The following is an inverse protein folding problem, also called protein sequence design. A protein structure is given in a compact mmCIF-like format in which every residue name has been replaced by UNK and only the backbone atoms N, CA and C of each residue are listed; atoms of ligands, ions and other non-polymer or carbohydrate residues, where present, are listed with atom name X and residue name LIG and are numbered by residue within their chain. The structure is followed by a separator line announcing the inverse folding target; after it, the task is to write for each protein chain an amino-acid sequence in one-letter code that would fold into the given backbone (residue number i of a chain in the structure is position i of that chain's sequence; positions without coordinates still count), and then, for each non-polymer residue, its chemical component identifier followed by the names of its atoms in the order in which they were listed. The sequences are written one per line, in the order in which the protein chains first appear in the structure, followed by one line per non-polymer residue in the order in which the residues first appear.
data_IF_334675441457
#
_entry.id   IF_334675441457
#
_cell.length_a   1.000
_cell.length_b   1.000
_cell.length_c   1.000
_cell.angle_alpha   90.00
_cell.angle_beta   90.00
_cell.angle_gamma   90.00
#
_symmetry.space_group_name_H-M   'P 1'
#
loop_
_entity.id
_entity.type
_entity.pdbx_description
1 polymer ?
#
# COMPACT_ATOMS: atom_id res chain seq x y z
N UNK A 1 39.94 14.20 -52.63
CA UNK A 1 39.70 14.92 -51.74
C UNK A 1 39.79 13.63 -50.41
N UNK A 2 40.94 13.58 -49.76
CA UNK A 2 40.90 12.27 -48.41
C UNK A 2 40.34 12.77 -47.15
N UNK A 3 39.08 12.18 -46.83
CA UNK A 3 38.45 12.68 -45.83
C UNK A 3 39.04 11.63 -44.52
N UNK A 4 40.41 12.71 -43.67
CA UNK A 4 40.81 12.44 -42.62
C UNK A 4 39.62 12.00 -41.79
N UNK A 5 38.77 10.52 -41.58
CA UNK A 5 37.92 10.47 -40.21
C UNK A 5 38.76 10.48 -38.94
N UNK A 6 38.67 11.39 -38.00
CA UNK A 6 39.11 11.29 -36.77
C UNK A 6 38.45 10.42 -35.67
N UNK A 7 38.87 9.09 -36.19
CA UNK A 7 38.25 7.95 -35.12
C UNK A 7 39.05 8.27 -33.35
N UNK A 8 38.11 9.27 -32.92
CA UNK A 8 37.95 9.35 -31.49
C UNK A 8 37.89 8.68 -30.63
N UNK A 9 38.64 7.31 -30.01
CA UNK A 9 38.10 6.53 -29.51
C UNK A 9 37.43 6.65 -28.36
N UNK A 10 36.89 6.06 -27.97
CA UNK A 10 36.27 6.21 -26.22
C UNK A 10 37.66 5.63 -25.44
N UNK A 11 38.18 6.60 -24.40
CA UNK A 11 39.00 5.88 -23.18
C UNK A 11 38.70 4.95 -22.41
N UNK A 12 39.53 3.50 -22.14
CA UNK A 12 39.28 2.89 -21.21
C UNK A 12 38.44 3.36 -20.05
N UNK A 13 39.41 4.77 -19.32
CA UNK A 13 39.11 5.44 -18.51
C UNK A 13 38.17 6.45 -18.42
N UNK A 14 37.73 6.90 -19.63
CA UNK A 14 36.14 7.37 -19.14
C UNK A 14 35.16 5.94 -18.98
N UNK A 15 35.09 5.14 -19.65
CA UNK A 15 34.77 4.17 -19.38
C UNK A 15 34.55 3.94 -18.09
N UNK A 16 35.62 3.61 -17.03
CA UNK A 16 35.98 3.38 -15.84
C UNK A 16 35.05 3.99 -15.19
N UNK A 17 35.65 5.56 -15.32
CA UNK A 17 35.10 6.32 -14.16
C UNK A 17 33.26 6.33 -14.26
N UNK A 18 32.91 6.44 -15.61
CA UNK A 18 31.31 6.49 -15.56
C UNK A 18 31.10 5.33 -14.71
N UNK A 19 31.26 3.63 -14.59
CA UNK A 19 30.66 2.94 -14.05
C UNK A 19 30.95 3.23 -12.76
N UNK A 20 32.04 3.68 -12.39
CA UNK A 20 32.18 3.67 -10.88
C UNK A 20 31.01 5.02 -10.23
N UNK A 21 30.82 5.85 -11.07
CA UNK A 21 29.71 7.23 -10.85
C UNK A 21 28.47 6.35 -10.50
N UNK A 22 27.90 5.76 -11.96
CA UNK A 22 26.72 4.72 -11.46
C UNK A 22 26.66 3.65 -10.68
N UNK A 23 27.44 2.86 -10.30
CA UNK A 23 27.64 1.93 -9.01
C UNK A 23 27.29 2.96 -7.85
N UNK A 24 27.62 4.27 -7.85
CA UNK A 24 27.82 4.83 -6.25
C UNK A 24 26.13 5.53 -6.36
N UNK A 25 25.70 5.36 -7.43
CA UNK A 25 24.52 6.10 -7.82
C UNK A 25 23.27 5.02 -7.40
N UNK A 26 23.52 3.92 -8.20
CA UNK A 26 22.55 2.81 -7.68
C UNK A 26 22.73 1.90 -6.30
N UNK A 27 23.84 2.73 -5.59
CA UNK A 27 24.25 1.82 -4.55
C UNK A 27 23.18 2.61 -3.70
N UNK A 28 22.70 3.79 -3.51
CA UNK A 28 21.75 4.65 -2.91
C UNK A 28 20.24 4.35 -3.63
N UNK A 29 20.64 4.07 -4.84
CA UNK A 29 19.11 4.49 -5.12
C UNK A 29 18.00 3.45 -5.24
N UNK A 30 18.60 1.76 -5.27
CA UNK A 30 18.19 1.12 -5.17
C UNK A 30 16.91 0.61 -4.18
N UNK A 31 17.76 0.73 -2.68
CA UNK A 31 17.46 0.71 -1.53
C UNK A 31 16.40 1.90 -1.14
N UNK A 32 16.08 3.13 -1.83
CA UNK A 32 15.29 3.88 -1.74
C UNK A 32 14.11 3.75 -2.47
N UNK A 33 14.26 3.11 -3.57
CA UNK A 33 13.16 3.31 -4.94
C UNK A 33 11.94 1.91 -3.63
N UNK A 34 13.08 0.88 -3.38
CA UNK A 34 12.44 -0.68 -2.88
C UNK A 34 11.12 0.15 -2.02
N UNK A 35 11.79 0.82 -0.75
CA UNK A 35 10.99 1.80 0.40
C UNK A 35 9.87 2.26 -0.43
N UNK A 36 9.97 2.94 -1.20
CA UNK A 36 8.84 4.14 -1.53
C UNK A 36 7.70 3.18 -2.61
N UNK A 37 7.99 2.26 -3.10
CA UNK A 37 7.47 1.10 -4.22
C UNK A 37 6.81 0.28 -2.71
N UNK A 38 7.34 0.25 -1.88
CA UNK A 38 6.57 -0.83 -0.70
C UNK A 38 5.36 0.10 -0.15
N UNK A 39 5.97 1.25 0.25
CA UNK A 39 4.78 2.24 1.01
C UNK A 39 3.77 2.54 -0.36
N UNK A 40 3.86 3.03 -1.16
CA UNK A 40 3.17 2.78 -2.42
C UNK A 40 1.97 1.39 -2.56
N UNK A 41 2.50 0.51 -2.47
CA UNK A 41 1.43 -0.28 -2.38
C UNK A 41 0.77 -0.62 -0.91
N UNK A 42 1.36 -0.63 -0.21
CA UNK A 42 0.74 -0.41 1.22
C UNK A 42 -0.56 0.67 1.28
N UNK A 43 -0.20 1.79 0.69
CA UNK A 43 -1.21 2.78 0.87
C UNK A 43 -2.43 2.47 0.08
N UNK A 44 -2.90 1.45 -0.78
CA UNK A 44 -4.04 0.47 -1.39
C UNK A 44 -4.88 0.58 -0.18
N UNK A 45 -4.46 0.16 0.87
CA UNK A 45 -5.59 -0.60 2.02
C UNK A 45 -6.37 0.54 2.88
N UNK A 46 -5.91 1.80 2.42
CA UNK A 46 -6.20 2.24 3.78
C UNK A 46 -7.81 3.06 2.94
N UNK A 47 -7.89 3.60 1.71
CA UNK A 47 -9.40 3.84 1.43
C UNK A 47 -10.12 3.39 1.86
N UNK A 48 -9.68 1.54 1.23
CA UNK A 48 -11.16 0.68 1.27
C UNK A 48 -11.12 0.27 3.06
N UNK A 49 -10.11 0.30 4.01
CA UNK A 49 -10.34 0.18 5.49
C UNK A 49 -11.36 1.37 5.98
N UNK A 50 -11.16 2.77 5.54
CA UNK A 50 -12.09 3.59 5.41
C UNK A 50 -13.14 3.36 4.97
N UNK A 51 -14.00 2.72 3.95
CA UNK A 51 -14.78 2.26 3.71
C UNK A 51 -15.73 1.97 4.60
N UNK A 52 -15.20 0.48 4.96
CA UNK A 52 -15.29 -0.43 5.97
C UNK A 52 -16.11 0.39 7.26
N UNK A 53 -14.99 1.22 7.99
CA UNK A 53 -15.50 1.93 9.11
C UNK A 53 -16.57 2.97 8.76
N UNK A 54 -16.41 3.11 7.38
CA UNK A 54 -18.12 4.29 7.21
C UNK A 54 -19.17 3.52 7.59
N UNK A 55 -19.45 2.58 6.35
CA UNK A 55 -20.38 1.35 6.14
C UNK A 55 -20.27 0.80 7.90
N UNK A 56 -19.79 0.63 8.48
CA UNK A 56 -19.84 -0.04 9.76
C UNK A 56 -20.69 0.82 11.30
N UNK A 57 -20.04 2.23 10.76
CA UNK A 57 -20.70 3.46 11.58
C UNK A 57 -21.79 3.57 11.06
N UNK A 58 -22.46 3.65 9.31
CA UNK A 58 -24.01 3.78 9.55
C UNK A 58 -24.42 2.59 9.85
N UNK A 59 -23.83 1.69 9.32
CA UNK A 59 -25.04 0.52 10.23
C UNK A 59 -24.98 0.62 11.53
N UNK A 60 -24.18 1.05 12.34
CA UNK A 60 -24.67 1.42 14.11
C UNK A 60 -25.68 2.41 14.02
N UNK A 61 -25.55 3.09 13.27
CA UNK A 61 -26.76 4.63 13.30
C UNK A 61 -28.04 3.86 13.04
N UNK A 62 -28.03 3.29 12.09
CA UNK A 62 -29.35 2.64 11.36
C UNK A 62 -29.94 1.78 12.64
N UNK A 63 -29.40 0.84 13.16
CA UNK A 63 -29.99 -0.67 13.91
C UNK A 63 -29.50 -0.05 15.23
N UNK A 64 -28.99 0.56 15.78
CA UNK A 64 -28.57 1.11 17.46
C UNK A 64 -27.44 0.09 17.71
N UNK A 65 -26.93 -0.76 16.78
CA UNK A 65 -26.35 -1.90 17.24
C UNK A 65 -24.80 -2.01 16.25
N UNK A 66 -23.90 -2.50 16.37
CA UNK A 66 -22.98 -2.66 15.49
C UNK A 66 -23.31 -3.36 14.67
N UNK A 67 -22.61 -3.78 13.28
CA UNK A 67 -22.63 -4.80 12.63
C UNK A 67 -22.03 -6.26 12.93
N UNK A 68 -22.00 -7.70 12.99
CA UNK A 68 -21.42 -8.85 14.02
C UNK A 68 -19.74 -8.79 12.99
N UNK A 69 -19.93 -8.75 11.46
CA UNK A 69 -18.65 -9.13 10.74
C UNK A 69 -19.14 -8.04 9.40
N UNK A 70 -18.10 -8.62 8.75
CA UNK A 70 -18.17 -7.78 7.04
C UNK A 70 -19.44 -7.81 6.60
N UNK A 71 -19.92 -9.18 6.65
CA UNK A 71 -20.85 -9.99 5.89
C UNK A 71 -22.20 -8.98 6.38
N UNK A 72 -22.49 -8.51 7.61
CA UNK A 72 -23.28 -8.06 7.94
C UNK A 72 -23.74 -6.43 7.30
N UNK A 73 -22.35 -6.13 6.81
CA UNK A 73 -22.30 -4.67 5.98
C UNK A 73 -22.76 -5.15 4.90
N UNK A 74 -22.53 -6.12 4.18
CA UNK A 74 -23.15 -6.08 2.54
C UNK A 74 -24.39 -5.58 2.83
N UNK A 75 -25.68 -5.24 3.36
CA UNK A 75 -27.00 -4.99 3.29
C UNK A 75 -26.42 -3.41 3.65
N UNK A 76 -25.16 -2.59 3.96
CA UNK A 76 -25.29 -1.44 4.00
C UNK A 76 -24.40 -0.78 2.34
N UNK A 77 -24.77 -2.06 1.86
CA UNK A 77 -23.46 -1.51 0.58
C UNK A 77 -22.20 -1.87 0.30
N UNK A 78 -21.74 -2.52 1.39
CA UNK A 78 -20.16 -3.31 1.18
C UNK A 78 -20.41 -4.20 -0.51
N UNK A 79 -19.20 -3.98 -0.76
CA UNK A 79 -19.20 -5.19 -1.69
C UNK A 79 -17.73 -5.15 -2.07
N UNK A 80 -16.88 -6.80 -2.18
CA UNK A 80 -15.62 -6.79 -2.13
C UNK A 80 -14.83 -6.47 -3.21
N UNK A 81 -13.78 -4.86 -2.85
CA UNK A 81 -13.52 -4.01 -3.42
C UNK A 81 -12.20 -5.05 -4.52
N UNK A 82 -11.98 -5.43 -5.73
CA UNK A 82 -10.43 -6.02 -5.94
C UNK A 82 -9.32 -5.23 -5.60
N UNK A 83 -8.83 -5.73 -4.89
CA UNK A 83 -7.06 -5.00 -4.38
C UNK A 83 -6.13 -5.92 -5.14
N UNK A 84 -5.26 -5.31 -5.63
CA UNK A 84 -4.24 -5.85 -6.16
C UNK A 84 -2.88 -6.15 -4.72
N UNK A 85 -2.62 -5.37 -3.73
CA UNK A 85 -1.67 -5.88 -3.06
C UNK A 85 -2.35 -7.00 -1.59
N UNK A 86 -3.98 -6.37 -1.25
CA UNK A 86 -4.48 -6.70 -0.34
C UNK A 86 -5.27 -7.69 -0.77
N UNK A 87 -5.89 -8.94 0.08
CA UNK A 87 -6.93 -9.67 -0.25
C UNK A 87 -7.92 -9.53 1.13
N UNK A 88 -9.04 -10.44 1.63
CA UNK A 88 -9.76 -11.10 2.52
C UNK A 88 -9.66 -9.48 3.69
N UNK A 89 -10.76 -9.04 3.15
CA UNK A 89 -11.30 -7.96 4.10
C UNK A 89 -12.51 -8.46 5.04
N UNK A 90 -11.72 -7.82 6.38
CA UNK A 90 -12.71 -8.09 7.35
C UNK A 90 -12.70 -7.14 8.72
N UNK A 91 -14.10 -7.32 9.60
CA UNK A 91 -14.45 -6.49 10.21
C UNK A 91 -14.57 -6.96 11.52
N UNK A 92 -14.16 -6.55 12.58
CA UNK A 92 -14.56 -6.79 13.52
C UNK A 92 -15.03 -5.57 15.03
N UNK A 93 -16.50 -6.21 15.18
CA UNK A 93 -17.19 -5.23 15.99
C UNK A 93 -16.41 -5.04 17.63
N UNK A 94 -16.74 -3.82 17.47
CA UNK A 94 -16.43 -3.15 18.72
C UNK A 94 -17.64 -3.23 20.31
N UNK A 95 -17.60 -3.02 20.80
CA UNK A 95 -18.50 -2.77 22.00
C UNK A 95 -18.84 -1.53 21.92
N UNK A 96 -20.62 -1.30 21.51
CA UNK A 96 -21.13 -0.21 21.49
C UNK A 96 -21.19 0.64 22.12
N UNK A 97 -20.79 1.76 21.82
CA UNK A 97 -20.87 2.72 20.83
C UNK A 97 -19.93 2.58 20.46
N UNK A 98 -18.59 2.27 20.65
CA UNK A 98 -17.23 2.11 19.53
C UNK A 98 -17.50 1.29 18.97
N UNK A 99 -17.68 1.56 17.37
CA UNK A 99 -17.90 0.86 15.84
C UNK A 99 -16.36 -0.45 15.94
N UNK A 100 -15.36 -0.39 16.05
CA UNK A 100 -14.48 -1.67 16.21
C UNK A 100 -13.44 -1.12 14.96
N UNK A 101 -13.44 -2.13 14.48
CA UNK A 101 -11.71 -1.94 13.24
C UNK A 101 -12.15 -2.86 11.91
N UNK A 102 -11.37 -2.41 11.07
CA UNK A 102 -11.62 -3.23 9.63
C UNK A 102 -10.22 -3.30 9.41
N UNK A 103 -9.84 -4.48 9.42
CA UNK A 103 -8.18 -4.79 8.87
C UNK A 103 -8.41 -5.80 7.64
N UNK A 104 -6.98 -5.74 6.57
CA UNK A 104 -6.87 -6.28 5.33
C UNK A 104 -5.27 -7.28 5.60
N UNK A 105 -6.19 -8.45 4.99
CA UNK A 105 -4.28 -9.07 4.46
C UNK A 105 -3.59 -9.07 3.53
N UNK A 106 -2.32 -8.75 3.74
CA UNK A 106 -1.22 -8.85 2.64
C UNK A 106 -1.45 -9.79 1.52
N UNK A 107 -0.96 -9.52 0.38
CA UNK A 107 -0.71 -10.61 -0.63
C UNK A 107 0.73 -11.05 -0.76
N UNK A 108 1.35 -9.54 -0.88
CA UNK A 108 2.81 -10.04 -1.06
C UNK A 108 3.60 -10.03 0.25
N UNK A 109 4.13 -10.83 0.70
CA UNK A 109 5.15 -11.16 1.78
C UNK A 109 5.74 -10.03 2.17
N UNK A 110 6.51 -8.55 0.94
CA UNK A 110 6.99 -7.59 1.92
C UNK A 110 6.41 -6.76 2.25
N UNK A 111 4.76 -6.58 2.63
CA UNK A 111 4.35 -5.57 3.02
C UNK A 111 3.70 -6.33 4.29
N UNK A 112 3.07 -5.43 5.12
CA UNK A 112 2.39 -5.39 6.23
C UNK A 112 0.66 -5.74 6.39
N UNK A 113 0.23 -6.21 7.18
CA UNK A 113 -0.98 -6.12 7.30
C UNK A 113 -1.40 -4.81 7.56
N UNK A 114 -3.09 -4.70 7.20
CA UNK A 114 -3.25 -3.35 7.75
C UNK A 114 -4.79 -3.33 8.18
N UNK A 115 -4.75 -2.21 9.31
CA UNK A 115 -6.13 -2.42 10.24
C UNK A 115 -6.19 -0.87 10.70
N UNK A 116 -7.26 -0.89 10.27
CA UNK A 116 -7.47 0.74 10.42
C UNK A 116 -8.77 0.73 11.95
N UNK A 117 -8.62 1.18 12.82
CA UNK A 117 -9.87 1.17 14.16
C UNK A 117 -10.75 2.33 13.77
N UNK A 118 -11.92 1.86 13.92
CA UNK A 118 -12.77 2.79 13.05
C UNK A 118 -13.72 3.62 13.82
N UNK A 119 -13.01 4.15 15.15
CA UNK A 119 -13.30 4.99 16.24
C UNK A 119 -12.50 6.14 16.30
N UNK A 120 -11.11 5.74 16.03
CA UNK A 120 -10.15 6.39 15.98
C UNK A 120 -9.95 6.66 14.64
N UNK A 121 -9.73 6.46 13.71
CA UNK A 121 -9.29 6.69 12.31
C UNK A 121 -7.83 6.34 11.95
N UNK A 122 -7.70 5.38 12.73
CA UNK A 122 -6.20 5.45 12.82
C UNK A 122 -5.59 4.02 12.09
N UNK A 123 -4.79 4.16 11.35
CA UNK A 123 -3.93 3.01 10.51
C UNK A 123 -3.58 2.38 11.54
N UNK A 124 -2.98 0.92 11.52
CA UNK A 124 -1.81 0.32 11.65
C UNK A 124 -1.46 -0.51 11.18
N UNK A 125 0.00 -0.81 11.47
CA UNK A 125 0.46 -1.69 10.51
C UNK A 125 1.32 -2.85 11.11
N UNK A 126 0.84 -4.01 10.90
CA UNK A 126 1.17 -5.44 11.58
C UNK A 126 2.20 -6.43 10.84
#
# INVERSE_FOLDING_TARGET
MRNLRNNKGFTLIELMIVVVIIGILAAIAIPKFQSVSKNAKQAEAGPILKQICTLAATHAQENGANAADIGALANSGWADPSAKYFNTWTYTAGTYPAVGSASATKIPADLKNASMNCDTKVITLS
#
